data_IF_951160676356
#
_entry.id   IF_951160676356
#
_cell.length_a   1.000
_cell.length_b   1.000
_cell.length_c   1.000
_cell.angle_alpha   90.00
_cell.angle_beta   90.00
_cell.angle_gamma   90.00
#
_symmetry.space_group_name_H-M   'P 1'
#
loop_
_entity.id
_entity.type
_entity.pdbx_description
1 polymer ?
#
# COMPACT_ATOMS: atom_id res chain seq x y z
N UNK A 1 10.48 -1.79 -13.99
CA UNK A 1 9.93 0.27 -13.67
C UNK A 1 10.32 1.01 -12.40
N UNK A 2 10.40 2.04 -12.02
CA UNK A 2 10.46 2.91 -10.83
C UNK A 2 8.90 3.17 -11.12
N UNK A 3 8.13 2.96 -10.05
CA UNK A 3 6.60 3.97 -10.06
C UNK A 3 6.20 4.70 -8.77
N UNK A 4 6.16 5.68 -8.44
CA UNK A 4 6.11 6.71 -7.31
C UNK A 4 4.45 6.08 -6.53
N UNK A 5 4.45 5.59 -5.52
CA UNK A 5 2.73 5.47 -4.39
C UNK A 5 2.74 6.71 -4.03
N UNK A 6 1.63 7.29 -3.69
CA UNK A 6 0.37 7.86 -2.83
C UNK A 6 0.46 6.85 -1.29
N UNK A 7 1.33 7.60 -0.71
CA UNK A 7 0.95 6.88 1.37
C UNK A 7 0.06 7.67 2.02
N UNK A 8 -0.79 7.00 2.36
CA UNK A 8 -1.98 7.61 3.47
C UNK A 8 -2.22 6.70 4.56
N UNK A 9 -1.87 7.77 5.40
CA UNK A 9 -1.80 7.02 6.93
C UNK A 9 -3.40 6.88 7.18
N UNK A 10 -4.17 5.49 7.49
CA UNK A 10 -5.87 5.57 7.37
C UNK A 10 -6.02 4.83 8.78
N UNK A 11 -7.68 4.33 8.89
CA UNK A 11 -7.92 3.83 9.80
C UNK A 11 -8.24 2.42 9.35
N UNK A 12 -7.89 1.38 9.79
CA UNK A 12 -8.07 -0.12 8.90
C UNK A 12 -8.83 -0.44 9.72
N UNK A 13 -10.02 -1.70 9.28
CA UNK A 13 -10.78 -2.70 10.22
C UNK A 13 -9.96 -4.09 10.34
N UNK A 14 -9.81 -4.20 11.44
CA UNK A 14 -9.16 -5.49 11.85
C UNK A 14 -10.37 -6.65 11.62
N UNK A 15 -9.62 -8.30 11.70
CA UNK A 15 -10.16 -9.39 11.65
C UNK A 15 -11.52 -8.95 13.25
N UNK A 16 -11.34 -8.33 14.06
CA UNK A 16 -11.99 -8.52 15.15
C UNK A 16 -13.27 -7.36 15.05
N UNK A 17 -13.23 -6.71 14.04
CA UNK A 17 -14.04 -5.60 13.69
C UNK A 17 -13.69 -4.21 14.35
N UNK A 18 -12.66 -3.90 15.08
CA UNK A 18 -11.96 -2.82 15.51
C UNK A 18 -11.25 -2.24 14.64
N UNK A 19 -11.56 -0.66 14.42
CA UNK A 19 -10.43 0.61 13.60
C UNK A 19 -8.93 0.49 14.34
N UNK A 20 -8.21 0.34 13.54
CA UNK A 20 -6.54 0.00 13.46
C UNK A 20 -5.73 0.96 13.08
N UNK A 21 -4.84 2.16 13.33
CA UNK A 21 -3.99 2.74 12.86
C UNK A 21 -3.11 1.83 11.37
N UNK A 22 -3.03 1.87 10.09
CA UNK A 22 -2.72 1.54 8.79
C UNK A 22 -2.30 2.37 8.13
N UNK A 23 -1.98 2.09 6.99
CA UNK A 23 -1.41 2.65 5.84
C UNK A 23 -1.83 2.25 4.81
N UNK A 24 -2.04 3.31 3.49
CA UNK A 24 -2.83 2.49 2.38
C UNK A 24 -1.65 3.38 1.36
N UNK A 25 -1.35 2.40 0.53
CA UNK A 25 -0.50 2.94 -0.69
C UNK A 25 -1.33 2.71 -1.72
N UNK A 26 -1.17 3.73 -2.68
CA UNK A 26 -2.12 3.96 -3.85
C UNK A 26 -0.86 3.97 -5.70
N UNK A 27 -1.25 3.62 -6.22
CA UNK A 27 -0.64 3.49 -7.42
C UNK A 27 -0.67 4.39 -8.50
N UNK A 28 -0.22 5.75 -8.20
CA UNK A 28 -0.13 6.73 -8.95
C UNK A 28 -0.61 6.36 -10.80
N UNK A 29 -0.20 5.18 -11.22
CA UNK A 29 -0.75 4.92 -12.78
C UNK A 29 -2.02 4.27 -13.18
N UNK A 30 -2.19 2.96 -11.87
CA UNK A 30 -2.98 2.33 -12.78
C UNK A 30 -4.43 2.39 -11.23
N UNK A 31 -3.92 3.01 -10.22
CA UNK A 31 -5.13 3.51 -9.49
C UNK A 31 -5.60 2.07 -8.56
N UNK A 32 -4.98 1.27 -8.21
CA UNK A 32 -4.86 0.29 -7.31
C UNK A 32 -3.99 0.81 -6.07
N UNK A 33 -5.15 0.08 -4.72
CA UNK A 33 -4.64 0.04 -3.32
C UNK A 33 -4.61 -0.48 -2.80
N UNK A 34 -3.36 -0.42 -2.17
CA UNK A 34 -3.49 -2.32 -0.68
C UNK A 34 -3.10 -1.51 0.67
N UNK A 35 -3.93 -2.51 1.57
CA UNK A 35 -3.53 -1.68 2.89
C UNK A 35 -2.83 -2.76 3.54
N UNK A 36 -2.01 -1.87 4.91
CA UNK A 36 -1.91 -2.51 5.82
C UNK A 36 -1.98 -2.30 7.07
N UNK A 37 -1.69 -3.33 8.00
CA UNK A 37 -2.07 -2.12 9.24
C UNK A 37 0.04 -1.48 9.99
N UNK A 38 -0.55 -0.83 11.02
CA UNK A 38 0.73 0.04 11.61
C UNK A 38 0.81 1.11 10.35
N UNK A 39 1.99 2.01 10.95
CA UNK A 39 2.11 3.09 10.16
C UNK A 39 3.92 3.32 10.39
N UNK A 40 4.42 2.67 10.70
CA UNK A 40 5.99 2.83 10.92
C UNK A 40 6.23 2.31 9.61
N UNK A 41 7.79 1.99 9.08
CA UNK A 41 8.12 2.33 7.64
C UNK A 41 8.13 0.81 7.06
N UNK A 42 7.87 -0.30 8.09
CA UNK A 42 7.68 -1.79 7.86
C UNK A 42 6.47 -2.35 7.49
N UNK A 43 5.51 -1.12 7.66
CA UNK A 43 4.42 -1.07 7.01
C UNK A 43 3.99 -0.78 5.67
N UNK A 44 4.47 0.61 5.54
CA UNK A 44 4.93 1.27 4.22
C UNK A 44 5.36 0.05 3.58
N UNK A 45 6.32 -0.25 3.37
CA UNK A 45 7.39 -1.61 2.44
C UNK A 45 6.21 -2.82 2.33
N UNK A 46 5.37 -2.93 3.42
CA UNK A 46 4.56 -3.96 3.28
C UNK A 46 3.94 -3.89 1.81
N UNK A 47 3.08 -2.73 1.91
CA UNK A 47 1.91 -1.99 1.42
C UNK A 47 2.45 -2.08 0.49
N UNK A 48 3.63 -1.03 -0.50
CA UNK A 48 4.23 -1.28 -1.72
C UNK A 48 4.63 -2.39 -2.28
N UNK A 49 4.86 -3.80 -1.42
CA UNK A 49 5.41 -5.09 -1.83
C UNK A 49 3.95 -5.45 -2.46
N UNK A 50 2.79 -5.21 -1.45
CA UNK A 50 1.76 -5.73 -1.78
C UNK A 50 1.04 -5.07 -2.98
N UNK A 51 0.91 -3.82 -3.46
CA UNK A 51 0.69 -3.22 -4.74
C UNK A 51 2.04 -3.71 -5.55
N UNK A 52 2.58 -4.45 -5.41
CA UNK A 52 3.83 -4.44 -6.46
C UNK A 52 3.14 -6.37 -7.16
N UNK A 53 2.73 -7.12 -6.12
CA UNK A 53 2.28 -7.99 -6.17
C UNK A 53 0.57 -8.61 -7.16
N UNK A 54 0.00 -7.33 -6.24
CA UNK A 54 -1.65 -7.61 -6.91
C UNK A 54 -2.17 -5.82 -7.80
N UNK A 55 -0.81 -5.44 -8.96
CA UNK A 55 -0.98 -4.56 -9.50
C UNK A 55 -1.94 -4.89 -10.81
N UNK A 56 -2.93 -4.87 -11.01
CA UNK A 56 -3.60 -5.44 -12.19
C UNK A 56 -3.21 -5.34 -13.66
N UNK A 57 -1.75 -4.55 -13.73
CA UNK A 57 -1.03 -4.35 -14.87
C UNK A 57 -0.02 -5.52 -15.10
N UNK A 58 -0.36 -6.17 -14.21
CA UNK A 58 0.84 -7.31 -13.86
C UNK A 58 2.34 -6.76 -14.27
N UNK A 59 2.85 -5.88 -14.18
CA UNK A 59 3.62 -5.23 -14.25
C UNK A 59 4.96 -5.35 -12.80
N UNK A 60 6.20 -5.49 -13.27
CA UNK A 60 7.27 -5.90 -12.28
C UNK A 60 8.02 -4.75 -11.60
N UNK A 61 7.00 -3.64 -11.02
CA UNK A 61 7.21 -2.36 -10.80
C UNK A 61 7.95 -2.49 -9.48
N UNK A 62 8.62 -1.68 -9.15
CA UNK A 62 9.49 -0.96 -8.03
C UNK A 62 8.74 0.08 -7.40
N UNK A 63 7.96 -0.51 -6.65
CA UNK A 63 7.46 1.14 -5.86
C UNK A 63 7.83 1.69 -4.94
N UNK A 64 8.10 3.24 -4.82
CA UNK A 64 8.74 4.16 -3.72
C UNK A 64 8.06 4.97 -3.68
N UNK A 65 7.82 5.47 -1.81
CA UNK A 65 7.12 6.45 -2.03
C UNK A 65 7.38 8.02 -2.39
N UNK A 66 6.16 8.37 -2.33
CA UNK A 66 6.45 9.80 -3.46
C UNK A 66 7.09 10.91 -2.79
#
# INVERSE_FOLDING_TARGET
MKIKAEIHYVDVENENGYEVEGVMARCTRCGHETESFGVADNSIRRCLKLLNEECPNGENNFYEED
#
